data_IF_337545582500
#
_entry.id   IF_337545582500
#
_cell.length_a   1.000
_cell.length_b   1.000
_cell.length_c   1.000
_cell.angle_alpha   90.00
_cell.angle_beta   90.00
_cell.angle_gamma   90.00
#
_symmetry.space_group_name_H-M   'P 1'
#
loop_
_entity.id
_entity.type
_entity.pdbx_description
1 polymer ?
#
# COMPACT_ATOMS: atom_id res chain seq x y z
N UNK A 1 -6.00 -36.27 -18.66
CA UNK A 1 -6.11 -34.52 -18.52
C UNK A 1 -4.59 -33.59 -18.16
N UNK A 2 -3.80 -34.01 -18.51
CA UNK A 2 -2.05 -33.65 -18.35
C UNK A 2 -1.48 -33.13 -19.11
N UNK A 3 -2.38 -33.73 -20.13
CA UNK A 3 -1.03 -32.94 -22.06
C UNK A 3 -0.92 -31.60 -22.18
N UNK A 4 -2.68 -30.88 -21.90
CA UNK A 4 -2.59 -29.45 -22.61
C UNK A 4 -2.22 -28.28 -22.01
N UNK A 5 -1.28 -28.79 -20.42
CA UNK A 5 -0.77 -27.20 -19.25
C UNK A 5 0.98 -26.93 -20.45
N UNK A 6 0.98 -27.66 -20.97
CA UNK A 6 2.39 -27.80 -21.39
C UNK A 6 2.76 -26.04 -22.32
N UNK A 7 2.11 -25.96 -23.08
CA UNK A 7 2.54 -24.84 -24.43
C UNK A 7 2.23 -23.33 -23.53
N UNK A 8 1.37 -23.52 -22.84
CA UNK A 8 0.93 -21.62 -21.78
C UNK A 8 2.15 -21.52 -20.84
N UNK A 9 2.41 -22.35 -19.95
CA UNK A 9 3.56 -22.25 -19.39
C UNK A 9 4.85 -22.41 -20.14
N UNK A 10 4.70 -22.89 -21.24
CA UNK A 10 6.49 -22.61 -22.31
C UNK A 10 6.05 -20.98 -23.31
N UNK A 11 5.47 -21.06 -23.32
CA UNK A 11 5.30 -19.44 -24.29
C UNK A 11 5.35 -18.32 -22.65
N UNK A 12 4.93 -18.25 -21.40
CA UNK A 12 4.99 -17.47 -19.94
C UNK A 12 6.54 -17.61 -19.72
N UNK A 13 7.14 -18.47 -19.88
CA UNK A 13 8.73 -18.86 -19.68
C UNK A 13 9.31 -17.84 -20.35
N UNK A 14 9.18 -18.24 -21.68
CA UNK A 14 9.77 -17.48 -22.70
C UNK A 14 9.61 -15.91 -23.16
N UNK A 15 8.26 -15.56 -22.41
CA UNK A 15 8.36 -14.40 -21.75
C UNK A 15 9.00 -14.11 -20.91
N UNK A 16 9.34 -14.54 -19.76
CA UNK A 16 10.07 -14.03 -18.80
C UNK A 16 11.50 -14.27 -18.86
N UNK A 17 11.80 -15.06 -19.98
CA UNK A 17 13.47 -14.93 -20.19
C UNK A 17 13.58 -13.95 -21.16
N UNK A 18 12.39 -13.32 -21.93
CA UNK A 18 13.25 -12.32 -23.21
C UNK A 18 13.00 -11.05 -21.77
N UNK A 19 12.01 -10.83 -20.91
CA UNK A 19 12.05 -9.57 -20.00
C UNK A 19 13.33 -9.85 -18.91
N UNK A 20 13.76 -10.91 -18.59
CA UNK A 20 14.67 -10.78 -18.20
C UNK A 20 15.79 -10.48 -18.75
N UNK A 21 16.22 -10.89 -20.18
CA UNK A 21 17.04 -10.02 -20.82
C UNK A 21 16.74 -8.54 -21.67
N UNK A 22 15.68 -8.31 -21.41
CA UNK A 22 15.94 -7.06 -21.75
C UNK A 22 16.09 -6.25 -20.34
N UNK A 23 15.82 -6.15 -18.98
CA UNK A 23 15.85 -6.08 -17.86
C UNK A 23 18.03 -5.85 -17.46
N UNK A 24 18.47 -6.69 -18.15
CA UNK A 24 19.71 -6.73 -18.53
C UNK A 24 20.45 -5.80 -19.10
N UNK A 25 19.99 -5.66 -20.37
CA UNK A 25 20.43 -4.46 -21.15
C UNK A 25 20.16 -3.42 -21.14
N UNK A 26 18.99 -3.08 -19.76
CA UNK A 26 18.64 -1.52 -19.26
C UNK A 26 19.05 -1.09 -18.06
N UNK A 27 19.74 -1.66 -17.23
CA UNK A 27 20.53 -1.60 -16.22
C UNK A 27 21.81 -1.47 -15.96
N UNK A 28 22.63 -2.43 -17.64
CA UNK A 28 24.07 -2.98 -17.17
C UNK A 28 24.65 -1.62 -16.42
N UNK A 29 25.80 -1.59 -15.50
CA UNK A 29 26.76 -0.45 -15.34
C UNK A 29 26.53 0.55 -14.69
N UNK A 30 24.44 0.28 -13.87
CA UNK A 30 24.08 1.25 -13.36
C UNK A 30 24.26 1.06 -11.85
N UNK A 31 24.52 2.09 -11.00
CA UNK A 31 24.41 2.04 -9.95
C UNK A 31 23.47 2.51 -8.95
N UNK A 32 22.35 0.95 -8.56
CA UNK A 32 21.30 1.00 -8.23
C UNK A 32 21.08 0.48 -6.29
N UNK A 33 20.61 1.11 -5.88
CA UNK A 33 20.47 0.44 -4.58
C UNK A 33 19.21 -0.02 -4.17
N UNK A 34 19.35 -1.23 -3.70
CA UNK A 34 17.92 -1.83 -3.55
C UNK A 34 17.63 -1.86 -2.17
N UNK A 35 15.66 -1.44 -1.57
CA UNK A 35 15.64 -1.88 -0.53
C UNK A 35 15.63 -3.16 -0.41
N UNK A 36 16.25 -3.87 0.64
CA UNK A 36 15.87 -5.08 0.98
C UNK A 36 15.24 -5.27 2.57
N UNK A 37 13.87 -6.37 2.33
CA UNK A 37 13.21 -5.79 3.29
C UNK A 37 13.20 -7.32 4.31
N UNK A 38 14.22 -8.08 3.94
CA UNK A 38 14.00 -9.56 4.28
C UNK A 38 13.13 -10.26 3.46
N UNK A 39 11.96 -9.71 2.84
CA UNK A 39 11.12 -10.62 2.00
C UNK A 39 11.61 -11.07 0.70
N UNK A 40 10.56 -12.33 0.03
CA UNK A 40 11.00 -12.76 -1.19
C UNK A 40 11.11 -11.60 -2.76
N UNK A 41 10.55 -10.98 -2.38
CA UNK A 41 9.75 -10.04 -3.22
C UNK A 41 11.75 -8.84 -3.63
N UNK A 42 12.04 -8.28 -2.48
CA UNK A 42 13.04 -7.45 -2.56
C UNK A 42 14.46 -8.57 -3.06
N UNK A 43 13.95 -9.84 -2.12
CA UNK A 43 15.45 -10.25 -2.69
C UNK A 43 15.57 -10.83 -4.44
N UNK A 44 14.54 -11.21 -5.01
CA UNK A 44 14.57 -11.64 -6.50
C UNK A 44 14.86 -10.07 -7.22
N UNK A 45 14.34 -9.04 -6.72
CA UNK A 45 14.28 -7.67 -7.33
C UNK A 45 16.48 -7.73 -7.45
N UNK A 46 16.67 -7.74 -5.72
CA UNK A 46 18.23 -7.73 -6.18
C UNK A 46 18.93 -8.31 -7.35
N UNK A 47 18.66 -10.17 -7.10
CA UNK A 47 19.26 -10.86 -7.69
C UNK A 47 18.70 -10.49 -9.03
N UNK A 48 17.46 -9.87 -9.79
CA UNK A 48 17.58 -9.66 -10.40
C UNK A 48 18.11 -8.84 -11.33
N UNK A 49 18.66 -7.67 -10.88
CA UNK A 49 19.69 -6.55 -11.33
C UNK A 49 20.84 -6.84 -11.41
N UNK A 50 21.68 -7.54 -10.22
CA UNK A 50 22.93 -8.01 -9.93
C UNK A 50 22.85 -8.91 -11.33
N UNK A 51 21.88 -9.89 -11.71
CA UNK A 51 22.17 -10.99 -13.12
C UNK A 51 21.94 -9.73 -13.91
N UNK A 52 21.16 -9.28 -14.33
CA UNK A 52 21.34 -7.96 -15.02
C UNK A 52 22.83 -7.32 -15.47
N UNK A 53 23.81 -7.53 -14.75
CA UNK A 53 24.91 -6.51 -14.63
C UNK A 53 24.66 -5.33 -14.12
N UNK A 54 23.87 -4.73 -13.31
CA UNK A 54 23.90 -3.82 -12.52
C UNK A 54 24.78 -3.54 -11.25
N UNK A 55 25.22 -2.46 -10.68
CA UNK A 55 26.54 -2.19 -10.11
C UNK A 55 25.22 -1.95 -8.90
N UNK A 56 24.89 -3.60 -7.57
CA UNK A 56 23.79 -3.33 -6.68
C UNK A 56 24.64 -3.12 -5.63
N UNK A 57 24.37 -1.92 -4.50
CA UNK A 57 23.92 -2.45 -3.04
C UNK A 57 22.75 -2.62 -2.72
N UNK A 58 22.18 -3.25 -1.59
CA UNK A 58 21.62 -3.22 -0.66
C UNK A 58 21.03 -2.36 0.43
N UNK A 59 20.37 -1.77 1.07
CA UNK A 59 20.19 -1.22 2.31
C UNK A 59 18.84 -2.11 3.12
N UNK A 60 19.01 -2.36 4.14
CA UNK A 60 17.75 -2.62 4.95
C UNK A 60 17.57 -1.57 5.68
N UNK A 61 16.21 -1.12 6.01
CA UNK A 61 15.36 -0.07 6.65
C UNK A 61 15.01 0.02 7.32
N UNK A 62 15.49 0.10 8.50
CA UNK A 62 15.31 -0.09 10.41
C UNK A 62 13.81 1.28 10.41
N UNK A 63 12.73 1.09 10.47
CA UNK A 63 11.99 2.32 10.17
C UNK A 63 11.24 2.07 11.91
N UNK A 64 11.70 0.85 12.65
CA UNK A 64 11.04 0.65 13.94
C UNK A 64 11.60 0.45 15.26
N UNK A 65 12.09 1.08 16.54
CA UNK A 65 12.62 1.15 17.39
C UNK A 65 11.77 0.70 18.49
N UNK A 66 11.43 -0.65 19.08
CA UNK A 66 10.71 -0.91 20.26
C UNK A 66 11.29 -1.02 21.54
N UNK A 67 10.52 -0.23 22.17
CA UNK A 67 10.98 0.10 23.37
C UNK A 67 11.42 -0.81 24.30
N UNK A 68 11.10 -2.24 24.67
CA UNK A 68 10.59 -2.60 25.56
C UNK A 68 10.35 -4.59 25.10
N UNK A 69 10.23 -5.20 24.03
CA UNK A 69 9.62 -6.84 23.92
C UNK A 69 10.41 -7.23 22.62
N UNK A 70 11.38 -8.32 23.25
CA UNK A 70 12.17 -9.26 22.34
C UNK A 70 11.01 -10.14 21.37
N UNK A 71 10.07 -10.31 22.01
CA UNK A 71 8.78 -11.53 22.03
C UNK A 71 7.83 -11.23 20.44
N UNK A 72 8.67 -9.66 19.87
CA UNK A 72 7.64 -9.41 18.35
C UNK A 72 8.48 -8.90 17.12
N UNK A 73 9.84 -8.86 17.66
CA UNK A 73 11.02 -8.32 16.54
C UNK A 73 11.73 -8.57 15.52
N UNK A 74 10.03 -8.77 14.66
CA UNK A 74 10.45 -9.50 12.96
C UNK A 74 11.67 -8.49 12.51
N UNK A 75 11.68 -7.64 12.90
CA UNK A 75 12.81 -6.65 12.55
C UNK A 75 14.03 -7.42 12.75
N UNK A 76 14.28 -7.85 13.27
CA UNK A 76 16.07 -8.32 13.62
C UNK A 76 15.99 -10.00 12.37
N UNK A 77 15.21 -10.76 13.05
CA UNK A 77 15.13 -11.68 11.82
C UNK A 77 14.63 -11.11 10.36
N UNK A 78 13.91 -9.85 9.74
CA UNK A 78 14.13 -9.10 8.37
C UNK A 78 15.41 -9.20 8.16
N UNK A 79 16.26 -8.47 9.03
CA UNK A 79 17.51 -7.87 8.70
C UNK A 79 19.04 -8.92 8.82
N UNK A 80 18.57 -9.81 9.70
CA UNK A 80 19.45 -11.32 9.07
C UNK A 80 18.96 -12.02 7.41
N UNK A 81 17.49 -12.13 7.44
CA UNK A 81 17.33 -12.62 5.82
C UNK A 81 17.68 -11.95 4.96
N UNK A 82 17.82 -10.67 4.93
CA UNK A 82 18.33 -9.65 4.10
C UNK A 82 19.67 -9.54 3.63
N UNK A 83 20.55 -10.17 4.96
CA UNK A 83 22.08 -10.13 5.05
C UNK A 83 22.04 -11.58 4.79
N UNK A 84 21.63 -12.43 4.75
CA UNK A 84 22.00 -13.70 3.79
C UNK A 84 21.54 -13.70 2.14
N UNK A 85 20.66 -13.06 1.89
CA UNK A 85 20.21 -12.70 0.52
C UNK A 85 21.69 -11.79 -0.21
N UNK A 86 21.92 -10.82 0.58
CA UNK A 86 23.32 -9.88 0.41
C UNK A 86 24.45 -10.54 0.12
N UNK A 87 24.83 -11.76 1.04
CA UNK A 87 25.23 -12.62 0.63
C UNK A 87 25.43 -13.79 -0.28
N UNK A 88 24.55 -14.18 -0.98
CA UNK A 88 23.81 -15.27 -2.01
C UNK A 88 23.78 -14.99 -3.26
N UNK A 89 23.24 -13.30 -3.21
CA UNK A 89 23.27 -12.39 -4.44
C UNK A 89 24.80 -11.76 -4.54
N UNK A 90 25.92 -11.74 -3.79
CA UNK A 90 26.73 -11.39 -3.90
C UNK A 90 26.80 -9.90 -3.92
N UNK A 91 26.29 -8.93 -3.31
CA UNK A 91 26.31 -7.80 -3.19
C UNK A 91 26.57 -7.32 -1.84
N UNK A 92 26.80 -5.90 -1.32
CA UNK A 92 27.19 -5.47 -0.16
C UNK A 92 25.56 -4.79 0.19
N UNK A 93 25.30 -4.31 1.35
CA UNK A 93 24.28 -4.08 2.20
C UNK A 93 24.41 -3.67 3.57
N UNK A 94 23.79 -2.29 3.72
CA UNK A 94 23.83 -1.64 4.92
C UNK A 94 22.46 -1.78 5.69
N UNK A 95 22.56 -1.05 6.36
CA UNK A 95 21.59 -1.14 7.53
C UNK A 95 21.44 0.14 8.43
N UNK A 96 20.24 0.72 7.75
CA UNK A 96 19.98 2.43 8.05
C UNK A 96 19.19 3.09 8.94
N UNK A 97 19.11 3.55 9.60
CA UNK A 97 18.18 3.61 10.67
C UNK A 97 17.25 4.56 10.14
N UNK A 98 15.68 4.72 9.76
CA UNK A 98 14.98 5.67 9.39
C UNK A 98 13.84 5.90 10.21
N UNK A 99 13.76 5.44 11.82
CA UNK A 99 13.01 4.97 12.80
C UNK A 99 12.52 6.64 13.39
N UNK A 100 13.56 7.30 13.26
CA UNK A 100 13.16 8.97 13.90
C UNK A 100 12.06 9.39 12.78
N UNK A 101 12.28 8.81 11.43
CA UNK A 101 11.48 9.83 10.71
C UNK A 101 10.25 9.38 10.32
N UNK A 102 10.23 7.57 10.42
CA UNK A 102 8.65 6.81 10.52
C UNK A 102 8.07 7.29 11.44
N UNK A 103 8.45 7.66 12.69
CA UNK A 103 7.92 8.01 13.62
C UNK A 103 7.40 9.32 13.77
N UNK A 104 7.80 10.12 12.75
CA UNK A 104 7.54 11.80 12.85
C UNK A 104 6.45 11.90 11.62
N UNK A 105 7.09 11.23 10.49
CA UNK A 105 6.31 11.20 9.55
C UNK A 105 5.30 10.66 9.22
N UNK A 106 5.10 9.32 9.43
CA UNK A 106 3.97 8.41 9.05
C UNK A 106 3.05 8.07 10.52
N UNK A 107 4.39 7.81 11.41
CA UNK A 107 3.24 6.79 12.56
C UNK A 107 2.64 8.47 13.66
N UNK A 108 3.25 9.12 13.64
CA UNK A 108 2.64 10.39 13.91
C UNK A 108 1.03 10.75 13.59
N UNK A 109 1.33 10.86 12.18
CA UNK A 109 0.02 10.93 11.55
C UNK A 109 -1.41 9.84 11.28
N UNK A 110 -0.56 8.78 11.64
CA UNK A 110 -1.56 7.60 11.32
C UNK A 110 -2.28 7.46 13.07
N UNK A 111 -1.74 7.92 14.21
CA UNK A 111 -2.11 8.37 15.48
C UNK A 111 -3.12 9.67 15.66
N UNK A 112 -2.70 10.66 14.57
CA UNK A 112 -3.91 11.39 14.40
C UNK A 112 -5.12 11.31 13.90
N UNK A 113 -5.03 10.91 12.94
CA UNK A 113 -5.96 10.45 12.07
C UNK A 113 -6.89 9.50 12.62
N UNK A 114 -6.56 8.21 13.45
CA UNK A 114 -7.59 7.39 14.29
C UNK A 114 -7.74 8.29 16.03
N UNK A 115 -7.53 9.05 16.14
CA UNK A 115 -7.61 10.22 17.08
C UNK A 115 -8.98 10.84 16.75
N UNK A 116 -8.71 11.53 15.32
CA UNK A 116 -9.78 12.02 14.39
C UNK A 116 -11.02 11.45 13.84
N UNK A 117 -10.96 9.69 14.52
CA UNK A 117 -12.01 8.90 14.01
C UNK A 117 -11.79 8.27 12.66
N UNK A 118 -10.97 8.84 11.71
CA UNK A 118 -10.39 7.99 10.63
C UNK A 118 -10.08 7.31 10.29
N UNK A 119 -10.07 6.55 9.46
CA UNK A 119 -9.19 5.22 9.09
C UNK A 119 -7.70 5.61 7.52
N UNK A 120 -6.74 5.86 8.34
CA UNK A 120 -5.03 6.31 7.91
C UNK A 120 -4.59 5.28 6.85
N UNK A 121 -4.18 5.19 5.81
CA UNK A 121 -3.24 4.28 4.99
C UNK A 121 -1.79 4.36 5.59
N UNK A 122 -1.04 3.96 6.51
CA UNK A 122 0.02 4.47 6.82
C UNK A 122 0.84 3.90 5.78
N UNK A 123 0.83 2.62 4.61
CA UNK A 123 1.70 2.05 3.98
C UNK A 123 1.76 2.65 2.80
N UNK A 124 0.97 4.16 2.71
CA UNK A 124 1.07 4.98 1.28
C UNK A 124 2.06 5.88 1.40
N UNK A 125 1.92 6.93 3.08
CA UNK A 125 3.02 7.77 3.24
C UNK A 125 4.71 6.50 4.06
N UNK A 126 4.45 6.17 4.11
CA UNK A 126 5.48 5.03 4.30
C UNK A 126 6.27 5.55 2.94
N UNK A 127 5.39 4.64 2.01
CA UNK A 127 5.87 4.79 0.24
C UNK A 127 6.75 6.12 0.22
N UNK A 128 5.45 7.53 0.09
CA UNK A 128 5.91 8.87 -0.17
C UNK A 128 7.16 9.03 0.71
N UNK A 129 7.37 8.89 2.09
CA UNK A 129 8.09 10.11 2.70
C UNK A 129 9.08 9.17 3.23
N UNK A 130 9.02 7.39 3.56
CA UNK A 130 10.81 6.95 4.33
C UNK A 130 10.77 6.37 2.34
N UNK A 131 10.63 5.34 1.93
CA UNK A 131 11.05 4.50 0.67
C UNK A 131 11.79 5.18 -0.28
N UNK A 132 10.79 6.21 -0.76
CA UNK A 132 10.83 6.87 -2.26
C UNK A 132 11.37 8.50 -1.73
N UNK A 133 11.14 9.32 -0.37
CA UNK A 133 12.11 10.37 0.12
C UNK A 133 13.47 9.92 0.78
N UNK A 134 13.51 9.38 2.16
CA UNK A 134 14.35 9.59 2.96
C UNK A 134 14.92 8.36 2.43
N UNK A 135 14.68 7.16 1.82
CA UNK A 135 15.91 5.58 1.49
C UNK A 135 16.32 6.43 0.34
N UNK A 136 15.08 6.99 -0.93
CA UNK A 136 15.87 7.85 -1.94
C UNK A 136 17.41 8.53 -2.08
N UNK A 137 17.01 9.89 -0.90
CA UNK A 137 18.00 10.99 -0.90
C UNK A 137 19.06 10.18 -0.03
N UNK A 138 18.86 8.79 0.74
CA UNK A 138 20.14 8.80 0.95
C UNK A 138 20.71 8.15 0.05
N UNK A 139 20.24 7.00 -0.75
CA UNK A 139 21.43 6.61 -1.94
C UNK A 139 21.31 7.28 -3.06
N UNK A 140 20.86 8.47 -3.00
CA UNK A 140 21.64 9.49 -4.30
C UNK A 140 22.74 9.87 -3.92
N UNK A 141 22.33 10.80 -2.17
CA UNK A 141 24.11 10.95 -1.45
C UNK A 141 25.16 9.88 -1.24
N UNK A 142 24.79 9.10 -1.83
CA UNK A 142 25.74 7.56 -1.60
C UNK A 142 26.09 7.29 -3.18
N UNK A 143 25.62 8.11 -4.23
CA UNK A 143 26.02 8.07 -5.54
C UNK A 143 25.27 7.14 -6.43
N UNK A 144 23.91 6.66 -5.55
CA UNK A 144 23.30 5.73 -6.60
C UNK A 144 22.27 6.55 -7.85
N UNK A 145 22.28 6.18 -8.91
CA UNK A 145 21.07 6.71 -10.14
C UNK A 145 20.20 6.24 -10.02
N UNK A 146 19.66 5.42 -9.22
CA UNK A 146 18.13 4.75 -9.02
C UNK A 146 18.00 3.86 -7.89
N UNK A 147 16.78 4.18 -7.23
CA UNK A 147 16.59 3.00 -6.02
C UNK A 147 15.82 1.87 -7.20
N UNK A 148 15.98 0.77 -6.42
CA UNK A 148 14.96 -0.33 -6.82
C UNK A 148 13.87 -1.20 -5.64
N UNK A 149 13.00 -1.44 -5.59
CA UNK A 149 11.67 -2.10 -4.69
C UNK A 149 11.54 -3.22 -5.27
N UNK A 150 10.88 -4.07 -4.39
CA UNK A 150 9.85 -4.91 -4.53
C UNK A 150 8.70 -4.73 -4.89
N UNK A 151 8.24 -3.80 -5.35
CA UNK A 151 6.84 -3.26 -6.12
C UNK A 151 6.08 -4.02 -7.01
N UNK A 152 4.72 -4.24 -7.10
CA UNK A 152 4.29 -4.59 -8.41
C UNK A 152 3.94 -3.48 -8.68
N UNK A 153 4.63 -2.62 -9.12
CA UNK A 153 4.16 -1.80 -10.35
C UNK A 153 4.79 -1.79 -11.59
N UNK A 154 4.63 -1.28 -12.59
CA UNK A 154 5.34 -0.53 -13.87
C UNK A 154 6.05 0.63 -14.04
N UNK A 155 6.71 1.14 -14.72
CA UNK A 155 7.10 2.05 -15.40
C UNK A 155 7.28 2.22 -16.60
N UNK A 156 6.36 3.23 -17.14
CA UNK A 156 7.08 3.14 -18.96
C UNK A 156 7.44 4.49 -19.12
N UNK A 157 7.92 5.30 -19.85
CA UNK A 157 8.80 6.43 -20.45
C UNK A 157 8.21 6.89 -22.01
N UNK A 158 7.66 8.13 -21.78
CA UNK A 158 7.07 8.09 -23.09
C UNK A 158 7.20 9.78 -23.03
N UNK A 159 7.93 9.77 -24.14
CA UNK A 159 8.32 11.52 -24.53
C UNK A 159 9.06 11.99 -23.61
N UNK A 160 9.80 11.42 -22.72
CA UNK A 160 10.89 11.72 -21.35
C UNK A 160 10.07 12.14 -20.21
N UNK A 161 8.51 11.87 -20.46
CA UNK A 161 7.76 11.74 -18.76
C UNK A 161 7.80 10.39 -18.42
N UNK A 162 7.79 10.04 -17.27
CA UNK A 162 7.85 9.25 -16.41
C UNK A 162 6.36 8.69 -16.36
N UNK A 163 5.50 7.12 -16.22
CA UNK A 163 4.48 6.92 -16.11
C UNK A 163 4.59 5.88 -15.17
N UNK A 164 3.70 6.00 -14.08
CA UNK A 164 3.51 4.75 -12.99
C UNK A 164 2.29 3.90 -13.82
N UNK A 165 2.58 2.55 -14.11
CA UNK A 165 1.85 2.05 -14.27
C UNK A 165 0.93 0.70 -13.65
N UNK A 166 0.09 0.28 -13.47
CA UNK A 166 -0.38 -1.22 -12.89
C UNK A 166 0.33 -2.00 -12.56
N UNK A 167 0.89 -3.07 -12.02
CA UNK A 167 1.56 -4.28 -11.79
C UNK A 167 1.06 -5.09 -13.09
N UNK A 168 1.44 -6.29 -13.86
CA UNK A 168 0.82 -7.24 -14.64
C UNK A 168 -0.02 -7.81 -13.51
N UNK A 169 0.25 -8.57 -12.63
CA UNK A 169 -0.59 -9.20 -11.50
C UNK A 169 -1.47 -8.60 -11.02
N UNK A 170 -2.81 -8.37 -11.72
CA UNK A 170 -3.35 -7.60 -11.19
C UNK A 170 -4.10 -7.98 -9.61
N UNK A 171 -3.85 -8.85 -9.05
CA UNK A 171 -4.04 -9.46 -7.75
C UNK A 171 -3.64 -8.62 -6.50
N UNK A 172 -1.52 -8.79 -7.07
CA UNK A 172 -0.24 -7.74 -6.87
C UNK A 172 -0.54 -6.50 -7.02
N UNK A 173 -1.05 -5.92 -8.06
CA UNK A 173 -0.97 -4.68 -8.38
C UNK A 173 -0.69 -3.39 -7.11
N UNK A 174 0.30 -2.51 -6.93
CA UNK A 174 0.93 -2.36 -5.61
C UNK A 174 0.74 -0.95 -6.19
N UNK A 175 0.56 -0.07 -7.15
CA UNK A 175 0.17 1.21 -8.12
C UNK A 175 -0.46 2.16 -6.56
N UNK A 176 -1.87 1.39 -6.39
CA UNK A 176 -2.17 2.14 -5.43
C UNK A 176 -1.20 2.89 -4.36
N UNK A 177 -0.50 2.20 -3.91
CA UNK A 177 0.40 2.54 -3.00
C UNK A 177 1.57 3.40 -2.93
N UNK A 178 1.70 3.66 -4.64
CA UNK A 178 2.71 4.47 -4.83
C UNK A 178 2.17 5.64 -5.72
N UNK A 179 0.78 5.99 -5.34
CA UNK A 179 0.22 7.36 -6.19
C UNK A 179 0.19 8.60 -5.56
N UNK A 180 1.17 8.59 -4.39
CA UNK A 180 1.69 9.73 -4.28
C UNK A 180 3.05 10.19 -4.39
N UNK A 181 3.90 9.35 -5.24
CA UNK A 181 5.11 9.37 -5.84
C UNK A 181 5.40 10.67 -6.58
N UNK A 182 6.11 11.39 -6.05
CA UNK A 182 6.50 12.38 -7.10
C UNK A 182 7.03 12.53 -8.51
N UNK A 183 6.90 13.00 -9.63
CA UNK A 183 7.23 12.94 -10.29
C UNK A 183 9.30 12.54 -10.97
N UNK A 184 9.89 13.56 -10.21
CA UNK A 184 11.06 13.35 -9.82
C UNK A 184 11.82 11.77 -8.69
N UNK A 185 11.34 11.70 -8.39
CA UNK A 185 11.21 10.28 -7.59
C UNK A 185 10.67 8.93 -8.37
N UNK A 186 9.65 8.79 -9.35
CA UNK A 186 9.36 8.00 -10.21
C UNK A 186 10.37 8.34 -11.23
N UNK A 187 10.74 9.21 -11.89
CA UNK A 187 12.28 9.23 -12.48
C UNK A 187 13.79 8.03 -11.68
N UNK A 188 13.62 8.66 -10.47
CA UNK A 188 14.73 7.19 -9.82
C UNK A 188 14.26 6.03 -9.16
N UNK A 189 12.70 5.93 -9.32
CA UNK A 189 12.32 4.53 -8.92
C UNK A 189 12.22 3.22 -9.90
N UNK A 190 12.66 1.89 -9.99
CA UNK A 190 12.42 1.22 -10.41
C UNK A 190 12.03 -0.17 -9.85
N UNK A 191 11.15 -0.65 -10.49
CA UNK A 191 10.27 -1.82 -10.37
C UNK A 191 10.40 -3.41 -10.92
N UNK A 192 11.34 -4.32 -10.56
CA UNK A 192 11.61 -4.90 -11.56
C UNK A 192 10.62 -5.91 -11.67
N UNK A 193 9.95 -6.10 -10.32
CA UNK A 193 8.96 -7.60 -10.29
C UNK A 193 7.46 -6.90 -10.99
N UNK A 194 7.45 -5.94 -12.08
CA UNK A 194 5.93 -4.93 -11.91
C UNK A 194 5.31 -5.88 -13.96
N UNK A 195 6.46 -6.41 -14.43
CA UNK A 195 5.98 -7.45 -15.26
C UNK A 195 5.71 -9.08 -14.89
N UNK A 196 6.24 -9.66 -14.02
CA UNK A 196 6.30 -10.58 -13.04
C UNK A 196 4.74 -10.69 -12.52
N UNK A 197 4.23 -12.09 -12.44
CA UNK A 197 3.31 -12.52 -11.92
C UNK A 197 4.00 -13.32 -10.35
N UNK A 198 3.13 -13.27 -8.97
CA UNK A 198 3.65 -13.50 -8.26
C UNK A 198 4.48 -14.94 -7.72
N UNK A 199 3.15 -16.36 -8.08
CA UNK A 199 4.27 -17.46 -8.70
C UNK A 199 5.62 -17.88 -9.40
N UNK A 200 5.82 -16.78 -10.33
CA UNK A 200 6.65 -16.80 -11.16
C UNK A 200 7.98 -15.80 -10.10
N UNK A 201 7.81 -14.68 -9.43
CA UNK A 201 8.29 -14.58 -8.63
C UNK A 201 9.28 -15.36 -7.76
N UNK A 202 8.09 -16.19 -7.21
CA UNK A 202 8.35 -17.69 -5.95
C UNK A 202 9.36 -18.77 -7.34
N UNK A 203 9.19 -19.12 -8.15
CA UNK A 203 10.25 -19.98 -9.17
C UNK A 203 10.98 -18.85 -9.34
N UNK A 204 11.22 -17.69 -8.96
CA UNK A 204 12.69 -17.30 -9.60
C UNK A 204 13.72 -17.31 -7.94
N UNK A 205 12.89 -17.15 -6.95
CA UNK A 205 13.42 -17.23 -5.63
C UNK A 205 13.71 -18.48 -5.69
N UNK A 206 13.56 -19.35 -5.95
CA UNK A 206 14.16 -21.42 -5.45
C UNK A 206 15.42 -21.01 -6.73
N UNK A 207 14.90 -20.56 -7.70
CA UNK A 207 15.72 -21.00 -8.62
C UNK A 207 17.39 -20.61 -8.36
N UNK A 208 17.33 -18.73 -7.99
CA UNK A 208 18.29 -18.22 -7.43
C UNK A 208 18.58 -19.05 -6.43
N UNK A 209 18.04 -20.04 -5.80
CA UNK A 209 18.94 -20.12 -4.26
C UNK A 209 18.27 -19.18 -2.93
N UNK A 210 17.38 -18.70 -3.18
CA UNK A 210 17.12 -17.39 -2.15
C UNK A 210 16.84 -17.98 -0.99
N UNK A 211 16.98 -17.72 0.13
CA UNK A 211 16.81 -18.30 1.52
C UNK A 211 14.97 -17.87 1.85
N UNK A 212 14.33 -16.89 1.37
CA UNK A 212 13.10 -16.12 1.45
C UNK A 212 12.30 -16.91 0.81
N UNK A 213 12.63 -18.02 -0.28
CA UNK A 213 11.88 -18.43 -1.40
C UNK A 213 10.67 -18.71 -0.67
N UNK A 214 10.51 -19.56 0.42
CA UNK A 214 9.70 -20.01 1.05
C UNK A 214 8.91 -19.24 1.95
N UNK A 215 9.30 -17.97 2.50
CA UNK A 215 8.56 -16.70 3.40
C UNK A 215 7.61 -16.60 2.99
N UNK A 216 6.30 -16.28 3.83
CA UNK A 216 5.06 -15.96 3.74
C UNK A 216 5.23 -14.42 3.32
N UNK A 217 4.22 -14.24 2.84
CA UNK A 217 4.21 -12.50 2.68
C UNK A 217 4.00 -11.69 3.73
N UNK A 218 4.23 -10.31 4.24
CA UNK A 218 4.09 -9.58 5.03
C UNK A 218 2.34 -9.70 4.76
N UNK A 219 1.72 -9.41 5.86
CA UNK A 219 0.07 -9.22 6.21
C UNK A 219 -0.21 -8.07 7.00
N UNK A 220 0.86 -7.42 7.84
CA UNK A 220 0.57 -6.27 8.31
C UNK A 220 1.18 -5.04 8.01
N UNK A 221 1.12 -4.10 8.85
CA UNK A 221 1.31 -2.30 8.84
C UNK A 221 3.06 -2.47 8.07
N UNK A 222 3.37 -1.79 7.48
CA UNK A 222 4.84 -1.70 7.24
C UNK A 222 5.47 -1.76 8.42
N UNK A 223 6.90 -1.90 8.34
CA UNK A 223 7.57 -2.46 9.84
C UNK A 223 7.32 -2.14 11.29
N UNK A 224 5.75 -2.29 11.57
CA UNK A 224 5.10 -2.10 12.65
C UNK A 224 5.38 -4.14 12.61
N UNK A 225 5.23 -4.76 11.66
CA UNK A 225 4.69 -6.51 11.77
C UNK A 225 3.60 -7.02 11.97
N UNK A 226 3.56 -8.02 12.29
CA UNK A 226 2.54 -8.94 12.47
C UNK A 226 1.75 -9.22 14.34
N UNK A 227 1.45 -7.63 14.75
CA UNK A 227 1.13 -7.61 15.88
C UNK A 227 -0.20 -7.76 16.41
N UNK A 228 -1.23 -8.04 17.03
CA UNK A 228 -2.55 -7.47 18.01
C UNK A 228 -2.64 -6.18 17.59
N UNK A 229 -3.53 -5.58 16.47
CA UNK A 229 -3.21 -3.91 15.96
C UNK A 229 -4.40 -3.25 17.18
N UNK A 230 -4.95 -3.85 17.86
CA UNK A 230 -5.49 -3.37 18.99
C UNK A 230 -4.85 -2.93 20.10
N UNK A 231 -3.96 -4.18 20.36
CA UNK A 231 -3.05 -4.07 21.69
C UNK A 231 -2.19 -3.29 21.43
N UNK A 232 -1.41 -3.25 20.38
CA UNK A 232 -0.48 -1.87 19.36
C UNK A 232 -0.84 -0.83 19.84
N UNK A 233 -2.50 -0.71 18.94
CA UNK A 233 -2.65 1.19 19.30
C UNK A 233 -3.42 1.44 21.00
N UNK A 234 -3.86 0.82 21.53
CA UNK A 234 -4.06 0.91 23.07
C UNK A 234 -2.65 1.58 23.76
N UNK A 235 -1.74 0.99 23.52
CA UNK A 235 -0.34 1.93 23.95
C UNK A 235 -0.39 3.07 23.54
N UNK A 236 -0.95 4.05 22.56
CA UNK A 236 -0.85 5.21 22.12
C UNK A 236 -2.15 5.87 22.38
N UNK A 237 -2.81 5.21 21.90
CA UNK A 237 -4.45 5.83 22.15
C UNK A 237 -5.48 5.35 23.00
N UNK A 238 -6.02 6.62 24.34
CA UNK A 238 -7.12 6.05 25.28
C UNK A 238 -8.14 5.47 24.24
N UNK A 239 -8.44 4.39 25.12
CA UNK A 239 -9.87 4.18 24.66
C UNK A 239 -10.74 3.83 25.48
N UNK A 240 -12.16 4.60 25.26
CA UNK A 240 -13.14 4.42 25.81
C UNK A 240 -14.85 3.59 25.30
N UNK A 241 -15.43 2.43 25.86
CA UNK A 241 -16.19 1.61 25.49
C UNK A 241 -17.43 2.79 25.58
N UNK A 242 -17.86 2.41 24.29
CA UNK A 242 -19.14 3.08 24.71
C UNK A 242 -20.08 2.09 22.90
N UNK A 243 -21.45 2.43 23.29
CA UNK A 243 -22.95 1.81 22.51
C UNK A 243 -22.41 1.42 21.17
N UNK A 244 -22.88 0.44 20.83
CA UNK A 244 -23.22 0.08 19.16
C UNK A 244 -24.53 0.58 18.93
N UNK A 245 -25.16 1.28 18.04
CA UNK A 245 -26.61 1.90 17.85
C UNK A 245 -26.65 1.61 16.14
N UNK A 246 -28.05 1.36 16.68
CA UNK A 246 -29.06 1.28 15.29
C UNK A 246 -29.32 3.00 14.49
N UNK A 247 -29.32 3.51 13.17
CA UNK A 247 -29.86 4.61 12.75
C UNK A 247 -31.23 4.34 13.19
N UNK A 248 -31.68 4.32 13.79
CA UNK A 248 -33.25 4.28 15.06
C UNK A 248 -32.85 4.54 16.30
N UNK A 249 -32.07 4.56 16.86
CA UNK A 249 -31.07 4.79 18.17
C UNK A 249 -31.00 4.08 19.13
N UNK A 250 -31.54 2.52 18.44
CA UNK A 250 -31.11 1.35 19.21
C UNK A 250 -30.26 0.89 19.54
N UNK A 251 -29.50 1.01 20.99
CA UNK A 251 -28.37 -0.26 21.36
C UNK A 251 -28.66 -1.47 21.26
N UNK A 252 -27.53 -2.00 20.39
CA UNK A 252 -27.68 -3.57 20.17
C UNK A 252 -26.11 -3.96 20.26
N UNK A 253 -24.94 -3.61 21.07
CA UNK A 253 -23.90 -3.82 21.60
C UNK A 253 -23.49 -2.76 22.12
N UNK A 254 -21.91 -2.98 22.56
CA UNK A 254 -21.18 -2.13 22.96
C UNK A 254 -19.84 -2.31 22.24
N UNK A 255 -19.01 -1.23 21.83
CA UNK A 255 -17.60 -1.25 21.12
C UNK A 255 -16.52 -0.81 22.57
N UNK A 256 -15.67 -1.66 21.98
CA UNK A 256 -14.12 -0.75 22.88
C UNK A 256 -13.13 -0.14 22.65
N UNK A 257 -13.64 0.82 21.45
CA UNK A 257 -13.40 2.51 21.23
C UNK A 257 -13.94 2.69 19.94
N UNK A 258 -14.04 3.45 19.28
CA UNK A 258 -14.06 3.95 18.03
C UNK A 258 -13.17 4.36 16.93
N UNK A 259 -11.98 4.21 17.56
CA UNK A 259 -10.95 3.97 16.93
C UNK A 259 -10.12 2.47 15.93
N UNK A 260 -10.94 1.93 16.91
CA UNK A 260 -10.49 -0.04 15.89
C UNK A 260 -11.31 -0.34 15.38
N UNK A 261 -12.90 0.85 14.63
CA UNK A 261 -13.77 0.10 13.89
C UNK A 261 -13.68 0.96 12.47
N UNK A 262 -13.49 0.35 11.28
CA UNK A 262 -13.52 0.98 9.78
C UNK A 262 -15.28 0.76 9.51
N UNK A 263 -15.39 1.90 8.35
CA UNK A 263 -16.95 1.62 7.85
C UNK A 263 -16.42 0.17 6.66
N UNK A 264 -17.51 -0.33 6.63
CA UNK A 264 -17.84 -1.46 5.74
C UNK A 264 -17.05 -2.57 7.07
N UNK A 265 -16.60 -2.63 8.19
CA UNK A 265 -16.04 -3.42 9.03
C UNK A 265 -17.13 -4.40 9.29
N UNK A 266 -17.18 -6.14 9.21
CA UNK A 266 -18.34 -7.61 9.95
C UNK A 266 -17.55 -7.76 10.82
N UNK A 267 -16.72 -8.16 10.97
CA UNK A 267 -15.96 -9.14 11.92
C UNK A 267 -15.67 -7.98 12.76
N UNK A 268 -15.83 -9.06 14.63
CA UNK A 268 -15.48 -8.46 15.70
C UNK A 268 -16.15 -7.16 16.36
N UNK A 269 -17.48 -7.38 15.66
CA UNK A 269 -18.30 -6.56 16.42
C UNK A 269 -18.97 -7.54 18.24
N UNK A 270 -19.20 -8.39 17.63
CA UNK A 270 -19.61 -9.31 19.23
C UNK A 270 -21.27 -8.59 19.09
N UNK A 271 -21.56 -8.66 18.01
CA UNK A 271 -23.48 -8.39 18.05
C UNK A 271 -23.75 -9.66 17.77
N UNK A 272 -24.71 -10.21 18.19
CA UNK A 272 -25.71 -11.53 18.71
C UNK A 272 -26.95 -11.15 18.03
N UNK A 273 -27.86 -12.45 17.69
CA UNK A 273 -29.23 -12.20 17.56
C UNK A 273 -29.66 -12.87 15.84
N UNK A 274 -30.89 -12.66 15.60
CA UNK A 274 -31.43 -12.88 14.03
C UNK A 274 -31.59 -12.21 13.57
N UNK A 275 -31.39 -12.24 11.86
CA UNK A 275 -31.39 -11.18 10.93
C UNK A 275 -29.89 -11.51 9.74
N UNK A 276 -29.95 -10.50 9.29
CA UNK A 276 -28.58 -10.54 8.38
C UNK A 276 -27.29 -10.05 9.28
N UNK A 277 -25.84 -10.50 8.89
CA UNK A 277 -24.44 -9.81 9.23
C UNK A 277 -24.95 -8.05 9.95
N UNK A 278 -24.17 -7.70 10.64
CA UNK A 278 -23.57 -6.52 10.93
C UNK A 278 -22.42 -6.05 10.43
N UNK A 279 -22.68 -4.44 10.09
CA UNK A 279 -21.80 -3.98 9.24
C UNK A 279 -21.57 -2.51 9.99
N UNK A 280 -20.84 -2.01 9.94
CA UNK A 280 -20.32 -0.49 10.73
C UNK A 280 -20.56 0.33 9.76
N UNK A 281 -21.54 1.49 9.73
CA UNK A 281 -22.05 2.60 9.45
C UNK A 281 -21.27 3.40 8.90
N UNK A 282 -20.78 4.22 10.65
CA UNK A 282 -20.33 5.35 11.07
C UNK A 282 -20.19 5.51 11.99
N UNK A 283 -19.71 6.84 12.90
CA UNK A 283 -18.95 6.87 14.55
C UNK A 283 -19.65 8.18 13.76
N UNK A 284 -19.83 8.46 15.71
CA UNK A 284 -21.08 9.74 16.09
C UNK A 284 -19.20 9.85 17.48
N UNK A 285 -18.39 10.67 17.17
CA UNK A 285 -17.54 11.24 18.17
C UNK A 285 -17.98 11.87 19.72
N UNK A 286 -18.74 12.87 19.22
CA UNK A 286 -19.44 13.78 20.24
C UNK A 286 -20.19 12.62 21.44
N UNK A 287 -20.86 11.71 20.84
CA UNK A 287 -21.83 10.63 21.51
C UNK A 287 -21.01 9.49 22.01
N UNK A 288 -19.72 9.09 21.48
CA UNK A 288 -19.05 8.00 21.48
C UNK A 288 -19.97 6.41 21.07
N UNK A 289 -20.41 6.63 20.01
CA UNK A 289 -21.65 5.73 19.26
C UNK A 289 -20.64 5.27 18.05
N UNK A 290 -20.78 4.42 18.06
CA UNK A 290 -20.67 3.08 16.99
C UNK A 290 -21.77 3.00 15.96
N UNK A 291 -22.50 3.52 15.14
CA UNK A 291 -23.40 3.14 14.01
C UNK A 291 -23.44 1.68 13.56
N UNK A 292 -24.23 0.92 13.54
CA UNK A 292 -24.40 -0.24 12.95
C UNK A 292 -25.69 -0.38 12.28
N UNK A 293 -25.71 -1.49 11.01
CA UNK A 293 -26.43 -1.62 10.44
C UNK A 293 -26.25 -3.07 9.64
N UNK A 294 -27.82 -3.85 9.76
CA UNK A 294 -27.57 -5.18 9.17
C UNK A 294 -27.98 -5.40 7.84
N UNK A 295 -27.20 -6.21 7.15
CA UNK A 295 -27.28 -6.36 5.77
C UNK A 295 -26.21 -5.54 5.11
N UNK A 296 -25.68 -6.24 4.22
CA UNK A 296 -24.64 -6.26 2.98
C UNK A 296 -24.70 -4.40 2.01
N UNK A 297 -26.16 -4.54 1.77
CA UNK A 297 -26.90 -3.59 0.96
C UNK A 297 -28.18 -2.51 1.77
N UNK A 298 -26.98 -2.29 2.65
CA UNK A 298 -27.91 -1.22 3.39
C UNK A 298 -27.33 0.06 2.94
N UNK A 299 -28.45 0.64 2.54
CA UNK A 299 -28.34 2.41 1.87
C UNK A 299 -27.10 3.03 2.44
N UNK A 300 -26.48 3.21 3.60
CA UNK A 300 -26.20 3.69 4.65
C UNK A 300 -24.74 3.57 3.96
N UNK A 301 -24.47 2.19 3.54
CA UNK A 301 -23.06 1.98 3.47
C UNK A 301 -22.30 2.44 1.58
N UNK A 302 -23.43 2.75 1.07
CA UNK A 302 -23.05 3.53 -0.02
C UNK A 302 -23.16 4.62 -0.28
N UNK A 303 -22.11 5.16 -1.07
CA UNK A 303 -22.08 6.66 -1.47
C UNK A 303 -22.28 7.14 -2.78
N UNK A 304 -22.38 7.89 -3.44
CA UNK A 304 -22.45 8.34 -4.84
C UNK A 304 -21.34 9.65 -4.87
N UNK A 305 -21.04 10.57 -3.93
CA UNK A 305 -19.79 11.10 -4.36
C UNK A 305 -18.76 11.23 -3.32
N UNK A 306 -17.50 11.50 -3.47
CA UNK A 306 -16.51 12.34 -2.14
C UNK A 306 -16.13 13.27 -2.57
N UNK A 307 -15.34 13.79 -1.59
CA UNK A 307 -14.46 14.85 -1.57
C UNK A 307 -12.75 14.03 -0.75
N UNK A 308 -11.72 14.36 -1.42
CA UNK A 308 -10.32 14.61 -1.42
C UNK A 308 -9.37 15.86 -1.15
N UNK A 309 -8.92 16.07 -0.28
CA UNK A 309 -7.57 16.54 -0.10
C UNK A 309 -5.80 16.21 -0.09
N UNK A 310 -5.18 16.47 -0.13
CA UNK A 310 -3.67 16.88 -0.07
C UNK A 310 -3.55 15.77 -1.42
N UNK A 311 -4.06 16.39 -2.45
CA UNK A 311 -3.95 16.05 -3.67
C UNK A 311 -2.32 15.91 -4.11
N UNK A 312 -2.30 14.53 -4.56
CA UNK A 312 -0.95 14.12 -5.55
C UNK A 312 -0.59 13.68 -6.54
N UNK A 313 0.07 14.17 -7.76
CA UNK A 313 -0.09 13.31 -8.95
C UNK A 313 1.05 12.88 -9.26
N UNK A 314 1.59 11.97 -9.82
CA UNK A 314 2.42 11.34 -10.22
C UNK A 314 3.08 11.94 -11.35
N UNK A 315 2.20 12.66 -12.15
CA UNK A 315 2.84 13.16 -13.61
C UNK A 315 3.05 14.66 -13.07
N UNK A 316 3.96 15.65 -13.75
CA UNK A 316 4.38 16.74 -14.00
C UNK A 316 3.00 17.62 -13.74
N UNK A 317 2.26 17.35 -14.83
CA UNK A 317 0.56 17.84 -14.79
C UNK A 317 -0.07 17.42 -14.29
N UNK A 318 -1.22 18.30 -13.44
CA UNK A 318 -2.39 17.44 -12.92
C UNK A 318 -3.50 17.08 -13.99
N UNK A 319 -4.13 16.11 -13.57
CA UNK A 319 -5.39 15.42 -14.67
C UNK A 319 -6.35 16.63 -15.32
N UNK A 320 -6.78 16.72 -16.06
CA UNK A 320 -8.07 17.59 -16.68
C UNK A 320 -9.21 17.31 -15.64
N UNK A 321 -9.94 17.97 -15.27
CA UNK A 321 -11.28 17.54 -15.29
C UNK A 321 -12.07 16.45 -16.40
N UNK A 322 -12.64 15.60 -16.06
CA UNK A 322 -12.94 14.97 -16.72
C UNK A 322 -13.41 13.29 -16.20
N UNK A 323 -13.61 12.09 -17.16
CA UNK A 323 -13.83 11.22 -16.66
C UNK A 323 -12.84 10.19 -16.64
N UNK A 324 -12.37 9.32 -15.64
CA UNK A 324 -11.75 8.67 -15.02
C UNK A 324 -12.22 7.21 -14.39
N UNK A 325 -11.27 6.37 -14.03
CA UNK A 325 -11.75 5.36 -12.77
C UNK A 325 -11.17 5.37 -11.32
N UNK A 326 -11.50 4.93 -10.78
CA UNK A 326 -10.61 5.12 -9.49
C UNK A 326 -11.06 4.13 -8.38
N UNK A 327 -10.06 3.60 -7.15
CA UNK A 327 -10.12 2.89 -6.52
C UNK A 327 -10.01 3.60 -5.31
N UNK A 328 -10.76 2.98 -4.20
CA UNK A 328 -11.50 4.01 -2.91
C UNK A 328 -10.56 3.23 -1.76
N UNK A 329 -10.07 1.70 -2.01
CA UNK A 329 -8.82 0.83 -1.25
C UNK A 329 -8.65 0.14 -2.45
N UNK A 330 -7.52 -0.63 -1.72
CA UNK A 330 -6.43 -1.54 -2.45
C UNK A 330 -6.71 -2.34 -2.99
N UNK A 331 -7.93 -3.50 -2.76
CA UNK A 331 -8.67 -5.04 -3.48
C UNK A 331 -9.69 -4.33 -3.77
N UNK A 332 -10.33 -2.67 -3.87
CA UNK A 332 -11.78 -3.02 -4.96
C UNK A 332 -11.28 -2.93 -6.41
N UNK A 333 -12.14 -2.95 -6.85
CA UNK A 333 -12.20 -2.85 -8.37
C UNK A 333 -12.62 -1.94 -8.70
N UNK A 334 -12.04 -0.88 -9.57
CA UNK A 334 -11.81 0.05 -10.14
C UNK A 334 -13.53 0.87 -10.63
N UNK A 335 -13.78 1.63 -10.12
CA UNK A 335 -14.99 2.36 -10.51
C UNK A 335 -14.95 3.64 -10.94
N UNK A 336 -15.72 3.78 -11.91
CA UNK A 336 -16.04 4.90 -12.86
C UNK A 336 -16.37 6.27 -12.54
N UNK A 337 -15.75 7.44 -12.50
CA UNK A 337 -15.94 8.78 -11.81
C UNK A 337 -15.74 9.52 -12.59
N UNK A 338 -16.15 10.84 -12.19
CA UNK A 338 -15.77 12.13 -12.98
C UNK A 338 -15.68 12.89 -11.83
N UNK A 339 -14.43 13.96 -11.98
CA UNK A 339 -13.10 14.33 -11.38
C UNK A 339 -13.78 15.84 -11.50
N UNK A 340 -13.64 16.78 -10.55
CA UNK A 340 -13.83 18.18 -10.75
C UNK A 340 -13.06 18.21 -9.26
N UNK A 341 -12.47 19.59 -9.74
CA UNK A 341 -11.72 20.05 -8.61
C UNK A 341 -12.64 21.63 -7.92
N UNK A 342 -12.30 21.28 -6.43
CA UNK A 342 -13.12 22.63 -5.66
C UNK A 342 -11.65 23.67 -5.08
N UNK A 343 -10.79 23.23 -5.31
CA UNK A 343 -9.48 24.62 -5.01
C UNK A 343 -8.11 23.40 -5.92
N UNK A 344 -6.95 24.11 -5.23
CA UNK A 344 -6.07 23.82 -5.78
C UNK A 344 -5.64 22.40 -4.98
N UNK A 345 -5.88 22.18 -3.69
CA UNK A 345 -5.72 20.93 -3.28
C UNK A 345 -6.64 20.22 -2.61
N UNK A 346 -7.83 20.39 -3.44
CA UNK A 346 -9.65 20.25 -3.45
C UNK A 346 -9.95 19.34 -4.51
N UNK A 347 -10.60 17.85 -4.54
CA UNK A 347 -11.12 17.58 -5.64
C UNK A 347 -12.26 16.94 -4.90
N UNK A 348 -13.66 16.48 -6.31
CA UNK A 348 -14.80 15.84 -5.37
C UNK A 348 -14.77 14.70 -6.92
N UNK A 349 -14.82 13.86 -6.55
CA UNK A 349 -15.29 12.18 -7.43
C UNK A 349 -16.77 12.14 -7.37
N UNK A 350 -17.40 12.18 -8.14
CA UNK A 350 -18.92 11.83 -8.83
C UNK A 350 -18.86 10.27 -9.09
N UNK A 351 -19.43 9.31 -8.63
CA UNK A 351 -19.31 7.78 -8.71
C UNK A 351 -20.64 7.91 -10.18
N UNK A 352 -20.34 6.69 -10.79
CA UNK A 352 -21.49 6.47 -11.93
C UNK A 352 -22.09 5.81 -11.13
N UNK A 353 -21.64 5.01 -10.51
CA UNK A 353 -22.56 3.77 -9.77
C UNK A 353 -22.19 3.98 -8.11
N UNK A 354 -23.11 3.91 -7.39
CA UNK A 354 -22.82 4.14 -5.31
C UNK A 354 -21.38 3.02 -5.29
N UNK A 355 -20.61 3.61 -4.88
CA UNK A 355 -19.43 2.95 -4.18
C UNK A 355 -19.45 2.57 -2.39
N UNK A 356 -19.39 0.95 -2.41
CA UNK A 356 -19.35 0.62 -0.91
C UNK A 356 -18.29 0.88 -0.16
N UNK A 357 -18.86 0.96 1.12
CA UNK A 357 -18.16 1.27 2.57
C UNK A 357 -16.71 2.63 2.26
N UNK A 358 -16.91 3.67 1.56
CA UNK A 358 -16.22 4.26 1.13
C UNK A 358 -15.98 5.62 2.70
N UNK A 359 -13.82 5.33 3.03
CA UNK A 359 -14.25 5.34 4.16
C UNK A 359 -12.90 6.50 4.28
N UNK A 360 -13.33 7.63 5.06
CA UNK A 360 -12.39 9.00 5.40
C UNK A 360 -11.08 8.27 6.64
N UNK A 361 -10.08 9.00 5.08
CA UNK A 361 -8.45 8.45 5.86
C UNK A 361 -8.13 8.09 5.38
N UNK A 362 -8.65 7.23 4.41
CA UNK A 362 -8.03 6.12 2.76
C UNK A 362 -8.04 7.38 1.78
N UNK A 363 -7.46 6.43 1.06
CA UNK A 363 -7.14 6.90 -0.26
C UNK A 363 -7.96 6.60 -1.54
N UNK A 364 -8.56 7.82 -2.37
CA UNK A 364 -8.83 7.91 -3.63
C UNK A 364 -7.87 8.54 -4.49
N UNK A 365 -7.53 7.17 -5.54
CA UNK A 365 -6.59 6.88 -6.52
C UNK A 365 -7.37 6.57 -7.94
N UNK A 366 -6.55 7.46 -8.53
CA UNK A 366 -7.05 7.94 -9.96
C UNK A 366 -6.31 6.79 -10.68
N UNK A 367 -7.19 6.54 -12.08
CA UNK A 367 -6.56 5.67 -13.18
C UNK A 367 -7.32 6.52 -14.09
N UNK A 368 -6.45 6.66 -15.09
CA UNK A 368 -6.61 6.07 -16.82
C UNK A 368 -5.75 4.88 -17.32
N UNK A 369 -6.70 4.16 -17.68
CA UNK A 369 -6.63 2.88 -18.16
C UNK A 369 -5.73 2.45 -17.04
N UNK A 370 -4.17 2.13 -17.36
CA UNK A 370 -3.14 1.18 -16.30
C UNK A 370 -2.39 2.20 -15.99
N UNK A 371 -2.52 3.67 -16.19
CA UNK A 371 -1.63 4.61 -15.89
C UNK A 371 -2.21 5.25 -14.53
N UNK A 372 -1.89 5.06 -13.42
CA UNK A 372 -1.80 5.45 -12.03
C UNK A 372 -1.67 7.07 -12.30
N UNK A 373 -2.66 7.64 -12.13
CA UNK A 373 -2.54 9.19 -12.27
C UNK A 373 -1.98 10.01 -11.12
N UNK A 374 -2.29 9.41 -10.18
CA UNK A 374 -2.54 9.77 -8.48
C UNK A 374 -3.57 10.05 -7.59
N UNK A 375 -4.14 10.56 -7.07
CA UNK A 375 -5.02 10.83 -6.21
C UNK A 375 -4.82 12.04 -4.41
N UNK A 376 -5.80 11.60 -3.57
CA UNK A 376 -5.80 12.57 -2.42
C UNK A 376 -6.52 11.42 -1.19
N UNK A 377 -6.66 12.30 -0.52
CA UNK A 377 -7.12 11.31 1.12
C UNK A 377 -8.71 11.97 0.87
N UNK A 378 -9.43 10.56 1.08
CA UNK A 378 -10.45 11.18 1.44
C UNK A 378 -10.90 11.82 2.76
N UNK A 379 -11.68 12.72 2.63
CA UNK A 379 -12.50 13.89 3.44
C UNK A 379 -13.54 13.78 3.47
N UNK A 380 -14.52 13.80 2.77
CA UNK A 380 -15.91 13.63 2.70
C UNK A 380 -16.26 12.87 1.77
N UNK A 381 -18.07 12.64 2.12
CA UNK A 381 -18.92 11.95 1.12
C UNK A 381 -20.28 12.25 1.36
N UNK A 382 -20.94 12.11 0.34
CA UNK A 382 -22.47 12.60 0.23
C UNK A 382 -23.15 11.88 1.46
N UNK A 383 -22.62 10.83 2.22
CA UNK A 383 -23.01 10.77 3.40
C UNK A 383 -22.72 11.31 4.80
N UNK A 384 -22.68 11.45 5.88
CA UNK A 384 -22.03 11.82 7.35
C UNK A 384 -21.62 10.66 7.80
N UNK A 385 -20.66 9.55 7.29
CA UNK A 385 -20.07 8.50 8.11
C UNK A 385 -19.42 9.18 9.48
N UNK A 386 -18.81 10.32 9.58
CA UNK A 386 -18.22 10.23 10.70
C UNK A 386 -18.94 12.02 11.41
N UNK A 387 -20.26 12.01 12.23
CA UNK A 387 -19.96 13.18 12.97
C UNK A 387 -19.31 13.50 13.76
N UNK A 388 -18.51 14.56 13.62
CA UNK A 388 -17.61 15.52 14.38
C UNK A 388 -18.06 16.07 15.49
#
# INVERSE_FOLDING_TARGET
MAREKQPALRLVLKYADEFIVEIIKMYKNQNIVVGLSGGVDSSVTAALLKRGGANVRGVFMQNWEDDNNDEYCSIKQDSLDAMAVADIVGIDIDIVNFAAQYKDKVFAYFLQEYQAGRTPNPDVLCNAEIKFKCFLDYAVDEGAEAIATGHYARKEVRDGVHYLLRGADGNKDQSYFLYRLQPYQLQKALFPLGHLEKPEVRRLAVEFGLPTAAKKDSTGICFIGERPFREFLQKYLPTHNGNMVTPEGKIVGEHVGLTFYTIGQRKGLGIGGAGEPWFVAGKNLPKNELLVVQGHDHELLYTRSLQMNQLSWTLPEKPREGRYTCKTRYRMTDAACTLRYLSDDTAELQFDEPQWAVTHGQSAVLYDGEVCLGGGIITATDKPLILL
#
